data_IF_592705063831
#
_entry.id   IF_592705063831
#
_cell.length_a   1.000
_cell.length_b   1.000
_cell.length_c   1.000
_cell.angle_alpha   90.00
_cell.angle_beta   90.00
_cell.angle_gamma   90.00
#
_symmetry.space_group_name_H-M   'P 1'
#
loop_
_entity.id
_entity.type
_entity.pdbx_description
1 polymer ?
#
# COMPACT_ATOMS: atom_id res chain seq x y z
N UNK A 1 24.63 -3.76 -11.78
CA UNK A 1 24.36 -3.46 -10.81
C UNK A 1 23.92 -2.40 -10.48
N UNK A 2 23.21 -2.52 -9.33
CA UNK A 2 22.77 -1.33 -8.29
C UNK A 2 23.27 -2.11 -7.03
N UNK A 3 23.29 -0.80 -6.16
CA UNK A 3 23.90 -0.35 -4.64
C UNK A 3 22.51 -0.73 -4.00
N UNK A 4 21.99 -0.62 -3.68
CA UNK A 4 20.12 -0.38 -2.47
C UNK A 4 19.06 -0.67 -3.36
N UNK A 5 18.50 0.23 -3.70
CA UNK A 5 17.15 -0.20 -4.24
C UNK A 5 16.95 -0.35 -6.06
N UNK A 6 16.01 -0.63 -6.64
CA UNK A 6 16.14 -0.49 -7.97
C UNK A 6 14.73 -1.13 -8.47
N UNK A 7 14.30 0.02 -9.28
CA UNK A 7 12.94 -0.04 -10.05
C UNK A 7 13.08 -0.12 -11.30
N UNK A 8 12.19 -1.17 -12.22
CA UNK A 8 12.34 -1.06 -13.71
C UNK A 8 10.47 -1.46 -13.89
N UNK A 9 10.35 -1.32 -15.12
CA UNK A 9 9.32 -2.12 -15.88
C UNK A 9 9.28 -3.48 -15.83
N UNK A 10 7.78 -3.93 -15.56
CA UNK A 10 8.12 -5.29 -15.11
C UNK A 10 7.64 -5.64 -16.55
N UNK A 11 8.66 -6.82 -16.98
CA UNK A 11 8.53 -7.39 -18.23
C UNK A 11 7.31 -8.35 -18.70
N UNK A 12 6.83 -8.39 -17.84
CA UNK A 12 5.71 -9.58 -17.92
C UNK A 12 4.31 -8.72 -17.13
N UNK A 13 4.39 -7.31 -17.58
CA UNK A 13 3.28 -6.16 -17.08
C UNK A 13 1.77 -6.79 -17.79
N UNK A 14 1.13 -7.23 -16.66
CA UNK A 14 -0.57 -7.07 -16.75
C UNK A 14 -1.56 -6.24 -17.17
N UNK A 15 -0.95 -4.70 -16.95
CA UNK A 15 -1.41 -3.57 -17.36
C UNK A 15 -0.43 -2.93 -18.62
N UNK A 16 -0.33 -2.12 -19.33
CA UNK A 16 0.18 -1.82 -20.30
C UNK A 16 -0.28 0.02 -20.58
N UNK A 17 0.71 0.63 -21.20
CA UNK A 17 0.38 1.75 -21.24
C UNK A 17 -1.11 2.30 -22.28
N UNK A 18 -0.73 1.27 -23.91
CA UNK A 18 -0.87 1.83 -25.05
C UNK A 18 -2.05 0.71 -24.92
N UNK A 19 -2.31 -0.58 -23.86
CA UNK A 19 -4.02 -0.95 -23.87
C UNK A 19 -5.31 -0.09 -24.53
N UNK A 20 -5.75 -1.27 -25.48
CA UNK A 20 -6.70 0.15 -26.26
C UNK A 20 -8.18 -0.18 -25.06
N UNK A 21 -8.60 1.45 -25.43
CA UNK A 21 -9.80 2.01 -24.41
C UNK A 21 -10.90 1.08 -24.90
N UNK A 22 -10.73 0.09 -25.74
CA UNK A 22 -12.18 -0.79 -26.35
C UNK A 22 -13.18 -1.13 -25.02
N UNK A 23 -14.48 -0.92 -24.87
CA UNK A 23 -15.20 -1.01 -24.28
C UNK A 23 -16.83 -2.31 -24.95
N UNK A 24 -17.15 -3.40 -24.45
CA UNK A 24 -17.69 -4.37 -24.84
C UNK A 24 -18.84 -4.45 -23.24
N UNK A 25 -20.35 -4.02 -24.08
CA UNK A 25 -21.33 -4.16 -22.86
C UNK A 25 -22.58 -4.95 -23.88
N UNK A 26 -23.03 -6.26 -23.39
CA UNK A 26 -24.40 -6.86 -23.72
C UNK A 26 -25.50 -7.18 -22.71
N UNK A 27 -26.31 -5.72 -22.63
CA UNK A 27 -27.19 -5.73 -22.15
C UNK A 27 -27.38 -6.06 -20.07
N UNK A 28 -26.20 -5.24 -20.05
CA UNK A 28 -25.57 -4.59 -18.70
C UNK A 28 -25.13 -5.91 -17.54
N UNK A 29 -25.23 -7.09 -18.48
CA UNK A 29 -24.92 -8.58 -18.24
C UNK A 29 -23.07 -9.01 -18.94
N UNK A 30 -23.08 -8.45 -19.77
CA UNK A 30 -21.60 -9.29 -20.57
C UNK A 30 -20.85 -7.56 -20.61
N UNK A 31 -20.02 -7.49 -19.65
CA UNK A 31 -19.26 -6.07 -19.55
C UNK A 31 -17.96 -6.37 -19.46
N UNK A 32 -17.43 -5.73 -20.30
CA UNK A 32 -15.84 -5.27 -19.99
C UNK A 32 -15.42 -4.28 -20.96
N UNK A 33 -13.98 -3.53 -20.36
CA UNK A 33 -13.47 -2.68 -20.55
C UNK A 33 -11.60 -2.62 -20.42
N UNK A 34 -11.68 -2.25 -21.36
CA UNK A 34 -9.64 -2.35 -21.67
C UNK A 34 -9.39 -1.41 -20.22
N UNK A 35 -7.91 -1.55 -19.85
CA UNK A 35 -7.52 -0.93 -18.72
C UNK A 35 -5.61 -0.94 -19.11
N UNK A 36 -5.46 0.82 -19.30
CA UNK A 36 -4.60 1.02 -18.59
C UNK A 36 -3.48 1.05 -17.80
N UNK A 37 -2.45 0.91 -17.92
CA UNK A 37 -1.17 1.16 -16.81
C UNK A 37 -0.02 0.89 -17.05
N UNK A 38 0.65 1.03 -15.94
CA UNK A 38 2.21 0.62 -15.67
C UNK A 38 2.55 -0.37 -14.52
N UNK A 39 2.96 -1.53 -15.22
CA UNK A 39 3.45 -1.94 -13.79
C UNK A 39 4.65 -1.80 -13.39
N UNK A 40 5.63 -1.96 -12.50
CA UNK A 40 7.05 -1.70 -12.02
C UNK A 40 6.91 -2.84 -11.12
N UNK A 41 8.66 -3.31 -10.79
CA UNK A 41 9.12 -3.85 -9.99
C UNK A 41 9.99 -3.32 -8.74
N UNK A 42 10.26 -3.08 -7.81
CA UNK A 42 10.69 -2.40 -6.87
C UNK A 42 12.06 -3.76 -6.01
N UNK A 43 12.82 -4.13 -6.61
CA UNK A 43 13.67 -4.60 -5.24
C UNK A 43 14.53 -4.02 -4.22
N UNK A 44 14.24 -4.70 -3.26
CA UNK A 44 14.39 -3.97 -1.94
C UNK A 44 16.02 -3.94 -2.17
N UNK A 45 16.57 -4.69 -2.11
CA UNK A 45 18.14 -4.83 -2.04
C UNK A 45 18.91 -5.80 -3.37
N UNK A 46 20.06 -5.46 -3.42
CA UNK A 46 20.69 -6.36 -4.31
C UNK A 46 21.15 -7.85 -3.42
N UNK A 47 21.03 -7.73 -2.44
CA UNK A 47 21.45 -9.29 -1.64
C UNK A 47 20.01 -9.92 -1.67
N UNK A 48 20.06 -11.03 -2.33
CA UNK A 48 18.81 -12.36 -2.01
C UNK A 48 18.30 -12.54 -1.15
N UNK A 49 18.97 -12.33 -0.34
CA UNK A 49 18.36 -12.78 1.17
C UNK A 49 18.06 -12.27 2.32
N UNK A 50 17.59 -10.71 2.10
CA UNK A 50 17.58 -9.71 2.94
C UNK A 50 15.86 -9.01 2.76
N UNK A 51 14.97 -9.64 3.86
CA UNK A 51 13.70 -9.77 3.79
C UNK A 51 13.20 -8.44 4.75
N UNK A 52 12.36 -7.42 4.24
CA UNK A 52 11.97 -6.52 5.40
C UNK A 52 12.42 -6.48 6.95
N UNK A 53 11.74 -7.89 7.69
CA UNK A 53 12.15 -7.93 9.05
C UNK A 53 13.47 -7.89 9.50
N UNK A 54 14.72 -8.29 8.68
CA UNK A 54 16.28 -8.56 8.97
C UNK A 54 17.36 -6.96 8.05
N UNK A 55 16.42 -6.69 7.66
CA UNK A 55 16.98 -5.46 6.78
C UNK A 55 17.08 -4.27 7.80
N UNK A 56 18.56 -3.39 7.87
CA UNK A 56 18.74 -2.40 8.17
C UNK A 56 17.60 -1.30 8.16
N UNK A 57 17.40 -0.70 9.32
CA UNK A 57 16.16 0.56 9.08
C UNK A 57 16.72 1.62 7.75
N UNK A 58 17.87 1.90 8.04
CA UNK A 58 18.29 2.95 6.92
C UNK A 58 17.92 2.26 5.30
N UNK A 59 17.85 0.65 5.14
CA UNK A 59 18.02 0.67 3.76
C UNK A 59 16.58 0.47 3.84
N UNK A 60 15.20 0.10 4.40
CA UNK A 60 14.00 -0.10 4.44
C UNK A 60 13.93 1.40 3.90
N UNK A 61 14.14 2.59 4.75
CA UNK A 61 13.99 3.95 4.41
C UNK A 61 14.24 4.23 2.97
N UNK A 62 15.06 3.53 2.26
CA UNK A 62 15.31 3.44 0.84
C UNK A 62 14.46 2.93 0.15
N UNK A 63 14.10 2.27 0.73
CA UNK A 63 12.99 1.30 -0.12
C UNK A 63 11.33 2.33 -0.37
N UNK A 64 11.09 3.03 1.25
CA UNK A 64 10.31 4.05 1.26
C UNK A 64 10.10 5.22 0.24
N UNK A 65 11.61 5.58 -0.38
CA UNK A 65 11.99 7.01 -0.78
C UNK A 65 11.52 6.45 -1.75
N UNK A 66 12.06 5.57 -2.98
CA UNK A 66 11.65 4.67 -4.19
C UNK A 66 9.91 4.77 -3.91
N UNK A 67 9.02 3.96 -3.16
CA UNK A 67 7.81 4.10 -3.36
C UNK A 67 7.18 5.41 -3.29
N UNK A 68 7.40 6.50 -2.80
CA UNK A 68 7.36 8.43 -2.56
C UNK A 68 7.32 8.42 -3.82
N UNK A 69 8.77 8.78 -4.77
CA UNK A 69 9.30 9.20 -6.16
C UNK A 69 8.47 7.70 -6.77
N UNK A 70 7.99 6.80 -6.56
CA UNK A 70 7.34 6.35 -7.79
C UNK A 70 5.92 6.71 -7.76
N UNK A 71 5.19 6.71 -6.97
CA UNK A 71 3.61 6.67 -6.65
C UNK A 71 3.65 8.52 -6.97
N UNK A 72 4.79 9.21 -6.83
CA UNK A 72 5.05 10.67 -7.32
C UNK A 72 5.12 10.54 -8.73
N UNK A 73 6.02 10.56 -9.32
CA UNK A 73 6.19 10.01 -10.85
C UNK A 73 5.03 9.49 -11.68
N UNK A 74 4.23 8.31 -11.37
CA UNK A 74 3.48 7.60 -11.93
C UNK A 74 1.97 8.30 -11.90
N UNK A 75 1.93 8.76 -10.56
CA UNK A 75 0.39 9.77 -9.95
C UNK A 75 0.41 10.96 -11.46
N UNK A 76 1.37 11.65 -11.92
CA UNK A 76 1.40 12.13 -12.36
C UNK A 76 1.22 12.25 -14.38
N UNK A 77 1.42 10.64 -14.56
CA UNK A 77 0.38 10.45 -15.98
C UNK A 77 -0.85 10.61 -15.77
N UNK A 78 -1.29 11.43 -17.03
CA UNK A 78 -2.67 12.28 -17.07
C UNK A 78 -3.74 10.87 -16.93
N UNK A 79 -3.17 9.62 -17.69
CA UNK A 79 -4.22 8.44 -17.71
C UNK A 79 -4.54 7.14 -16.42
N UNK A 80 -3.46 7.92 -15.36
CA UNK A 80 -3.48 7.46 -14.20
C UNK A 80 -3.96 7.69 -13.12
N UNK A 81 -5.22 7.29 -12.10
CA UNK A 81 -6.11 7.67 -11.31
C UNK A 81 -5.65 6.94 -10.30
N UNK A 82 -4.91 5.94 -10.14
CA UNK A 82 -4.16 5.16 -9.01
C UNK A 82 -3.51 4.08 -9.11
N UNK A 83 -2.32 4.12 -7.78
CA UNK A 83 -1.19 3.95 -7.78
C UNK A 83 -0.94 2.90 -6.48
N UNK A 84 -0.97 1.45 -6.87
CA UNK A 84 -1.10 0.87 -5.89
C UNK A 84 0.29 -0.05 -5.77
N UNK A 85 0.64 0.69 -4.47
CA UNK A 85 2.36 -0.44 -4.27
C UNK A 85 2.46 -1.41 -2.98
N UNK A 86 2.25 -2.68 -3.37
CA UNK A 86 2.50 -4.08 -2.47
C UNK A 86 3.31 -4.85 -2.76
N UNK A 87 3.18 -5.50 -1.65
CA UNK A 87 4.44 -6.97 -1.69
C UNK A 87 3.75 -8.22 -1.64
N UNK A 88 4.23 -9.03 -2.19
CA UNK A 88 3.62 -10.31 -2.10
C UNK A 88 4.62 -11.34 -1.58
N UNK A 89 4.52 -11.85 -0.58
CA UNK A 89 5.90 -12.72 0.19
C UNK A 89 5.70 -13.56 0.19
N UNK A 90 6.67 -14.92 -0.05
CA UNK A 90 6.50 -15.90 0.40
C UNK A 90 5.49 -16.73 -0.93
N UNK A 91 6.05 -17.76 -1.58
CA UNK A 91 5.26 -18.81 -2.40
C UNK A 91 3.65 -18.92 -2.54
N UNK A 92 3.37 -19.15 -1.14
CA UNK A 92 2.20 -19.85 -1.25
C UNK A 92 1.15 -17.78 -1.22
N UNK A 93 1.64 -17.08 -1.03
CA UNK A 93 1.03 -15.67 -1.50
C UNK A 93 1.14 -15.10 -3.32
N UNK A 94 1.78 -15.92 -4.03
CA UNK A 94 2.28 -16.57 -5.45
C UNK A 94 3.57 -15.33 -5.74
N UNK A 95 4.29 -15.07 -4.76
CA UNK A 95 5.36 -14.66 -5.42
C UNK A 95 6.19 -15.71 -5.77
N UNK A 96 6.14 -15.30 -7.54
CA UNK A 96 7.45 -16.47 -8.24
C UNK A 96 8.93 -16.28 -7.85
N UNK A 97 9.92 -15.50 -7.45
CA UNK A 97 10.87 -15.01 -7.12
C UNK A 97 10.96 -14.30 -5.86
N UNK A 98 11.79 -15.52 -5.00
CA UNK A 98 12.23 -15.52 -3.85
C UNK A 98 12.99 -14.17 -3.49
N UNK A 99 13.80 -13.23 -4.38
CA UNK A 99 14.49 -12.14 -4.15
C UNK A 99 13.37 -11.47 -3.67
N UNK A 100 13.42 -10.68 -3.10
CA UNK A 100 12.99 -9.87 -1.88
C UNK A 100 12.45 -8.61 -2.65
N UNK A 101 11.32 -8.29 -3.33
CA UNK A 101 10.90 -7.23 -3.63
C UNK A 101 8.94 -7.05 -3.87
N UNK A 102 9.10 -5.70 -4.43
CA UNK A 102 7.46 -5.39 -4.58
C UNK A 102 7.11 -4.92 -5.75
N UNK A 103 6.26 -4.89 -5.82
CA UNK A 103 5.73 -4.11 -7.17
C UNK A 103 4.41 -3.10 -7.14
N UNK A 104 4.66 -2.45 -8.14
CA UNK A 104 3.73 -1.40 -8.60
C UNK A 104 2.61 -1.17 -9.86
N UNK A 105 1.31 -1.48 -9.23
CA UNK A 105 0.53 -0.97 -10.55
C UNK A 105 -0.51 0.21 -10.37
N UNK A 106 0.40 1.14 -11.29
CA UNK A 106 -0.74 2.32 -11.71
C UNK A 106 -1.62 2.12 -12.96
N UNK A 107 -2.59 2.35 -13.00
CA UNK A 107 -3.58 2.15 -13.54
C UNK A 107 -5.02 3.24 -13.58
N UNK A 108 -5.53 3.61 -14.52
CA UNK A 108 -6.77 4.51 -15.00
C UNK A 108 -8.10 4.21 -14.28
N UNK A 109 -8.26 2.91 -13.96
CA UNK A 109 -9.46 3.02 -13.33
C UNK A 109 -8.82 3.18 -11.43
N UNK A 110 -9.64 3.69 -10.19
CA UNK A 110 -9.61 3.27 -8.98
C UNK A 110 -10.38 1.83 -9.03
N UNK A 111 -9.12 0.99 -8.22
CA UNK A 111 -9.52 -0.40 -8.02
C UNK A 111 -10.60 -0.59 -7.20
N UNK A 112 -11.47 -1.75 -6.94
CA UNK A 112 -12.41 -1.84 -6.63
C UNK A 112 -12.80 -1.62 -4.86
N UNK A 113 -11.59 -2.28 -3.91
CA UNK A 113 -11.52 -1.95 -2.89
C UNK A 113 -11.24 -0.19 -2.56
N UNK A 114 -10.12 0.41 -3.13
CA UNK A 114 -10.29 1.79 -3.03
C UNK A 114 -11.35 2.59 -2.95
N UNK A 115 -11.69 2.22 -4.10
CA UNK A 115 -13.16 2.51 -4.62
C UNK A 115 -14.35 2.46 -3.73
N UNK A 116 -14.16 1.36 -3.12
CA UNK A 116 -15.51 1.11 -1.90
C UNK A 116 -15.32 2.22 -1.10
N UNK A 117 -13.84 2.48 -0.24
CA UNK A 117 -13.40 3.09 0.87
C UNK A 117 -13.87 4.63 0.49
N UNK A 118 -13.42 4.84 -0.82
CA UNK A 118 -13.75 6.37 -1.35
C UNK A 118 -14.92 6.72 -0.46
N UNK A 119 -16.10 6.06 -1.08
CA UNK A 119 -17.33 6.17 -1.14
C UNK A 119 -18.04 6.37 0.28
N UNK A 120 -17.13 5.23 1.10
CA UNK A 120 -17.56 5.31 2.93
C UNK A 120 -16.88 6.45 2.88
N UNK A 121 -15.37 6.80 3.23
CA UNK A 121 -14.44 7.86 3.29
C UNK A 121 -15.32 8.79 3.53
N UNK A 122 -15.72 9.70 2.03
CA UNK A 122 -16.64 10.66 1.69
C UNK A 122 -18.17 10.86 1.92
N UNK A 123 -18.73 9.82 2.52
CA UNK A 123 -20.05 9.61 3.66
C UNK A 123 -19.93 10.05 4.71
N UNK A 124 -18.96 9.32 5.50
CA UNK A 124 -18.23 9.87 6.52
C UNK A 124 -17.98 11.11 6.77
N UNK A 125 -16.67 11.49 5.85
CA UNK A 125 -16.37 12.94 6.24
C UNK A 125 -17.34 14.08 5.89
N UNK A 126 -18.35 13.89 5.17
CA UNK A 126 -19.73 14.85 4.87
C UNK A 126 -19.87 14.57 6.66
N UNK A 127 -20.36 13.80 6.42
CA UNK A 127 -21.24 13.79 7.87
C UNK A 127 -20.57 13.97 8.86
N UNK A 128 -19.27 13.78 9.20
CA UNK A 128 -18.29 14.02 10.64
C UNK A 128 -17.05 14.98 10.62
N UNK A 129 -16.64 15.82 9.17
CA UNK A 129 -15.95 16.60 9.35
C UNK A 129 -14.70 16.37 9.05
N UNK A 130 -14.53 15.06 9.58
CA UNK A 130 -13.25 14.25 9.85
C UNK A 130 -12.85 12.82 9.29
N UNK A 131 -11.65 12.52 9.05
CA UNK A 131 -11.65 10.78 8.33
C UNK A 131 -11.97 10.01 9.24
N UNK A 132 -12.46 8.84 8.29
CA UNK A 132 -13.37 7.75 9.12
C UNK A 132 -11.97 6.99 9.95
N UNK A 133 -10.77 6.82 9.29
CA UNK A 133 -9.92 6.54 9.87
C UNK A 133 -9.11 6.93 11.19
N UNK A 134 -9.23 8.70 11.13
CA UNK A 134 -8.99 8.94 12.83
C UNK A 134 -10.04 9.13 13.18
N UNK A 135 -11.24 9.27 13.58
CA UNK A 135 -11.81 8.58 14.21
C UNK A 135 -12.09 7.18 14.91
N UNK A 136 -11.74 6.23 14.01
CA UNK A 136 -11.40 4.94 14.51
C UNK A 136 -10.28 4.72 15.49
N UNK A 137 -9.01 5.22 14.76
CA UNK A 137 -7.90 4.95 15.34
C UNK A 137 -8.17 5.51 16.54
N UNK A 138 -8.51 6.83 17.26
CA UNK A 138 -8.64 7.04 18.01
C UNK A 138 -9.56 6.44 19.33
N UNK A 139 -10.44 6.01 18.66
CA UNK A 139 -11.12 4.83 19.49
C UNK A 139 -10.67 3.88 19.87
N UNK A 140 -9.55 3.44 18.83
CA UNK A 140 -9.06 1.71 19.20
C UNK A 140 -7.39 2.11 20.51
N UNK A 141 -7.02 3.40 20.43
CA UNK A 141 -6.06 3.99 21.01
C UNK A 141 -6.60 3.79 22.60
N UNK A 142 -7.92 4.93 22.71
CA UNK A 142 -8.80 4.49 24.07
C UNK A 142 -8.86 3.22 24.46
N UNK A 143 -9.41 2.22 23.61
CA UNK A 143 -9.93 0.81 24.18
C UNK A 143 -7.93 0.09 24.43
N UNK A 144 -7.25 -0.05 23.54
CA UNK A 144 -6.02 -0.76 23.42
C UNK A 144 -6.16 -2.02 23.14
N UNK A 145 -7.35 -2.60 22.89
CA UNK A 145 -7.79 -4.08 22.48
C UNK A 145 -7.02 -4.68 21.74
N UNK A 146 -6.98 -3.84 20.86
CA UNK A 146 -6.47 -4.62 19.28
C UNK A 146 -4.87 -3.77 18.65
N UNK A 147 -4.59 -3.42 19.63
CA UNK A 147 -3.33 -2.26 19.37
C UNK A 147 -1.84 -3.73 19.39
N UNK A 148 -1.65 -3.95 17.88
CA UNK A 148 -0.47 -5.04 17.82
C UNK A 148 1.21 -4.21 18.31
N UNK A 149 1.36 -2.66 17.45
CA UNK A 149 2.74 -2.14 17.71
C UNK A 149 1.71 -0.66 17.28
N UNK A 150 2.79 0.08 18.35
CA UNK A 150 2.94 1.50 17.58
C UNK A 150 3.92 2.18 17.84
N UNK A 151 4.43 3.45 17.33
CA UNK A 151 5.70 4.17 17.10
C UNK A 151 4.77 5.75 17.24
N UNK A 152 5.69 7.08 17.24
CA UNK A 152 5.41 7.68 17.61
C UNK A 152 3.93 8.03 16.16
N UNK A 153 4.41 8.05 15.28
CA UNK A 153 3.81 8.46 14.05
C UNK A 153 2.43 7.38 13.58
N UNK A 154 2.50 6.43 13.59
CA UNK A 154 2.03 5.04 13.54
C UNK A 154 1.18 4.01 14.33
N UNK A 155 0.41 3.44 14.16
CA UNK A 155 0.09 2.40 14.46
C UNK A 155 -0.14 1.16 13.54
N UNK A 156 0.23 -0.20 13.93
CA UNK A 156 -0.38 -1.22 13.82
C UNK A 156 -1.34 -2.23 14.43
N UNK A 157 -2.47 -2.17 14.26
CA UNK A 157 -3.67 -3.04 14.72
C UNK A 157 -4.29 -4.04 13.88
N UNK A 158 -5.11 -4.60 14.85
CA UNK A 158 -6.22 -6.12 14.27
C UNK A 158 -7.57 -5.14 13.61
N UNK A 159 -7.76 -4.68 12.67
CA UNK A 159 -9.09 -4.24 12.58
C UNK A 159 -10.12 -4.79 13.00
N UNK A 160 -11.43 -4.09 13.85
CA UNK A 160 -12.47 -4.45 14.33
C UNK A 160 -13.11 -5.33 13.22
N UNK A 161 -13.28 -4.93 11.92
CA UNK A 161 -13.54 -5.93 10.89
C UNK A 161 -12.87 -6.90 9.97
N UNK A 162 -11.95 -7.59 10.69
CA UNK A 162 -10.67 -7.75 10.40
C UNK A 162 -11.38 -9.59 9.67
N UNK A 163 -11.39 -9.89 8.94
CA UNK A 163 -12.04 -11.26 8.02
C UNK A 163 -10.92 -12.43 7.84
N UNK A 164 -9.72 -11.94 7.72
CA UNK A 164 -8.38 -13.50 7.51
C UNK A 164 -7.51 -13.32 8.73
N UNK A 165 -7.37 -14.25 9.10
CA UNK A 165 -6.37 -14.91 10.15
C UNK A 165 -5.28 -13.69 10.17
N UNK A 166 -4.29 -13.16 10.64
CA UNK A 166 -3.64 -12.45 11.12
C UNK A 166 -3.39 -11.32 10.01
N UNK A 167 -4.93 -10.58 9.64
CA UNK A 167 -5.02 -9.21 9.09
C UNK A 167 -4.67 -8.39 9.88
N UNK A 168 -3.77 -7.24 9.72
CA UNK A 168 -3.36 -6.04 10.08
C UNK A 168 -3.80 -4.79 9.66
N UNK A 169 -4.05 -3.59 10.12
CA UNK A 169 -4.38 -2.13 9.33
C UNK A 169 -2.88 -1.46 9.98
N UNK A 170 -2.08 -0.85 9.31
CA UNK A 170 -1.40 0.23 9.69
C UNK A 170 -1.83 1.51 9.14
N UNK A 171 -1.96 2.46 10.19
CA UNK A 171 -2.31 3.66 9.89
C UNK A 171 -1.99 4.74 10.58
N UNK A 172 -1.31 6.23 9.92
CA UNK A 172 -0.61 7.27 10.39
C UNK A 172 -1.64 7.68 11.52
N UNK A 173 -1.20 7.97 12.95
CA UNK A 173 -1.66 9.10 13.39
C UNK A 173 -2.01 10.33 12.78
N UNK A 174 -1.47 11.07 12.41
CA UNK A 174 -1.86 12.14 11.53
C UNK A 174 -2.72 12.08 10.53
N UNK A 175 -3.78 12.23 10.07
CA UNK A 175 -4.32 12.37 8.88
C UNK A 175 -3.69 12.63 8.10
N UNK A 176 -3.37 12.34 6.52
CA UNK A 176 -2.88 12.71 5.63
C UNK A 176 -3.13 11.67 4.35
N UNK A 177 -3.41 11.90 2.99
CA UNK A 177 -3.85 11.42 1.91
C UNK A 177 -3.09 10.27 1.35
N UNK A 178 -1.89 10.66 1.03
CA UNK A 178 -0.67 10.12 0.33
C UNK A 178 1.00 9.98 0.39
N UNK A 179 1.67 10.00 -0.20
CA UNK A 179 2.55 9.34 0.39
C UNK A 179 3.67 10.65 0.13
N UNK A 180 3.17 11.37 -0.80
CA UNK A 180 3.77 12.71 -0.78
C UNK A 180 3.84 13.60 0.17
N UNK A 181 2.08 13.34 0.96
CA UNK A 181 2.23 14.57 2.25
C UNK A 181 3.16 14.12 3.51
N UNK A 182 3.85 13.01 3.32
CA UNK A 182 4.47 12.19 4.54
C UNK A 182 5.94 13.55 4.61
N UNK A 183 6.39 13.47 6.01
CA UNK A 183 6.96 14.48 6.13
C UNK A 183 8.52 13.47 6.41
N UNK A 184 9.39 13.89 6.61
CA UNK A 184 10.84 13.14 6.23
C UNK A 184 10.75 12.01 7.76
N UNK A 185 10.17 12.79 9.09
CA UNK A 185 10.37 11.82 10.24
C UNK A 185 9.03 10.91 10.17
N UNK A 186 8.12 11.23 9.22
CA UNK A 186 6.53 10.12 9.25
C UNK A 186 7.74 9.09 8.16
N UNK A 187 8.16 9.40 7.51
CA UNK A 187 8.96 8.38 6.49
C UNK A 187 10.14 7.42 7.40
N UNK A 188 10.61 8.02 8.30
CA UNK A 188 11.33 7.11 9.09
C UNK A 188 10.73 5.95 10.31
N UNK A 189 9.60 6.91 10.90
CA UNK A 189 8.65 6.15 11.84
C UNK A 189 8.31 4.93 11.39
N UNK A 190 7.45 5.14 9.83
CA UNK A 190 7.02 4.03 8.67
C UNK A 190 8.15 3.15 8.30
N UNK A 191 9.62 3.23 8.63
CA UNK A 191 10.39 2.65 8.25
C UNK A 191 10.31 1.34 9.72
N UNK A 192 10.57 1.86 10.71
CA UNK A 192 10.60 1.25 11.90
C UNK A 192 9.42 0.50 12.63
N UNK A 193 8.07 1.08 11.54
CA UNK A 193 6.98 0.25 12.39
C UNK A 193 6.68 -0.72 11.07
N UNK A 194 7.09 -0.76 10.22
CA UNK A 194 7.13 -1.96 8.93
C UNK A 194 8.31 -2.65 9.45
N UNK A 195 9.19 -2.51 9.86
CA UNK A 195 10.21 -3.83 10.42
C UNK A 195 9.77 -4.29 11.60
N UNK A 196 9.21 -3.39 12.52
CA UNK A 196 8.69 -3.98 13.88
C UNK A 196 7.51 -5.49 13.34
N UNK A 197 6.53 -4.63 12.71
CA UNK A 197 4.99 -5.69 12.56
C UNK A 197 6.01 -7.12 11.32
N UNK A 198 6.56 -6.66 10.66
CA UNK A 198 7.20 -8.11 10.01
C UNK A 198 7.84 -8.94 10.74
N UNK A 199 9.04 -8.33 11.75
CA UNK A 199 9.32 -9.14 12.98
C UNK A 199 8.51 -9.77 13.55
N UNK A 200 7.11 -9.38 13.82
CA UNK A 200 6.27 -9.95 14.90
C UNK A 200 5.55 -10.85 13.97
N UNK A 201 5.65 -11.16 12.69
CA UNK A 201 4.69 -11.79 11.85
C UNK A 201 5.96 -13.10 11.68
N UNK A 202 6.94 -13.20 11.37
CA UNK A 202 8.15 -14.28 11.19
C UNK A 202 8.45 -14.92 12.55
N UNK A 203 7.85 -14.14 13.62
CA UNK A 203 8.51 -14.71 15.18
C UNK A 203 6.84 -15.57 15.60
N UNK A 204 5.82 -15.36 15.01
CA UNK A 204 4.61 -16.14 15.52
C UNK A 204 4.54 -17.29 15.19
N UNK A 205 5.35 -18.15 14.17
CA UNK A 205 5.07 -19.30 14.23
C UNK A 205 6.62 -19.40 13.72
N UNK A 206 7.76 -18.57 14.05
CA UNK A 206 9.00 -18.90 13.95
C UNK A 206 9.53 -19.06 12.66
N UNK A 207 9.08 -18.68 12.06
CA UNK A 207 9.26 -19.15 10.26
C UNK A 207 9.75 -17.61 9.33
N UNK A 208 9.58 -17.58 7.95
CA UNK A 208 9.74 -16.69 7.25
C UNK A 208 8.31 -16.41 6.51
N UNK A 209 7.59 -15.93 7.12
CA UNK A 209 6.17 -15.66 7.57
C UNK A 209 5.77 -14.63 6.66
N UNK A 210 4.44 -15.52 5.18
CA UNK A 210 4.37 -15.27 4.20
C UNK A 210 3.11 -14.24 3.74
N UNK A 211 3.04 -12.95 3.31
CA UNK A 211 2.19 -12.05 3.56
C UNK A 211 1.95 -11.64 2.08
N UNK A 212 0.46 -11.20 1.75
CA UNK A 212 0.60 -9.80 0.82
C UNK A 212 -0.03 -8.86 1.82
N UNK A 213 0.80 -7.77 0.99
CA UNK A 213 0.86 -6.22 1.97
C UNK A 213 0.55 -5.32 0.93
N UNK A 214 -0.22 -4.61 1.07
CA UNK A 214 -0.83 -3.11 0.30
C UNK A 214 -0.58 -2.02 0.59
N UNK A 215 -0.45 -0.46 0.40
CA UNK A 215 -0.89 0.73 0.73
C UNK A 215 -1.91 1.40 -0.25
N UNK A 216 -2.58 1.94 1.03
CA UNK A 216 -4.12 2.67 -0.05
C UNK A 216 -3.73 3.90 0.56
N UNK A 217 -3.66 4.87 -0.52
CA UNK A 217 -2.97 6.33 -0.73
C UNK A 217 -4.39 6.60 -1.33
N UNK A 218 -4.65 8.03 -1.29
CA UNK A 218 -5.32 8.36 -2.38
C UNK A 218 -5.26 8.59 -3.67
N UNK A 219 -6.72 8.48 -4.33
CA UNK A 219 -6.70 8.27 -6.11
C UNK A 219 -5.31 9.16 -5.96
N UNK A 220 -4.95 9.00 -7.49
CA UNK A 220 -4.29 10.34 -8.08
C UNK A 220 -5.14 11.08 -9.03
N UNK A 221 -6.23 11.41 -9.42
CA UNK A 221 -7.33 11.75 -10.44
C UNK A 221 -7.37 13.14 -10.57
N UNK A 222 -6.28 13.84 -9.59
CA UNK A 222 -6.31 15.09 -9.86
C UNK A 222 -7.15 15.84 -9.05
N UNK A 223 -8.15 15.14 -8.19
CA UNK A 223 -8.99 15.96 -7.06
C UNK A 223 -8.17 16.10 -5.74
N UNK A 224 -8.66 16.69 -5.05
CA UNK A 224 -8.54 16.96 -3.64
C UNK A 224 -9.50 15.33 -2.93
N UNK A 225 -8.10 15.09 -1.82
CA UNK A 225 -9.20 13.81 -1.21
C UNK A 225 -9.29 14.16 0.13
N UNK A 226 -9.47 14.89 1.19
CA UNK A 226 -9.14 15.60 1.89
C UNK A 226 -10.42 14.60 3.27
N UNK A 227 -11.09 13.53 2.54
CA UNK A 227 -11.56 12.21 3.08
C UNK A 227 -11.00 11.04 3.57
N UNK A 228 -9.31 11.33 2.62
CA UNK A 228 -8.77 9.94 2.69
C UNK A 228 -7.82 9.72 3.81
N UNK A 229 -7.36 9.03 4.78
CA UNK A 229 -6.47 8.52 5.29
C UNK A 229 -5.50 7.89 4.94
N UNK A 230 -4.35 8.08 4.81
CA UNK A 230 -2.91 7.27 4.45
C UNK A 230 -3.26 5.68 5.55
N UNK A 231 -3.07 4.72 4.58
CA UNK A 231 -2.89 3.57 5.29
C UNK A 231 -2.52 2.25 4.79
N UNK A 232 -2.19 1.00 5.37
CA UNK A 232 -1.63 -0.32 4.57
C UNK A 232 -2.11 -1.55 4.97
N UNK A 233 -2.43 -2.22 4.71
CA UNK A 233 -2.93 -4.00 4.92
C UNK A 233 -1.91 -4.72 4.62
N UNK A 234 -2.37 -6.08 5.75
CA UNK A 234 -1.46 -7.03 5.83
C UNK A 234 -2.07 -8.12 5.92
#
# INVERSE_FOLDING_TARGET
EYDSTFSFINDFSALMPDSSNSSFDKGNLLVAKGERGVCKVICFSPKHNQTLPIMELSQIRKVIDVWVNEYEELGKLEFINYVQIFENKGEVMGCSNPHPHGQIWAQETIPDEPAKELIQFKKFYVEKGKTLLSQYLKLELELKERIIVENDDFVVLVPFWAFWPFETLLVSKRAFSSFTDMTKKEKDALADIIKKITIKYDNVFNVSFPYSSGFHPAPTDGKDHPEWHFHMHF
#
